data_IF_288405250649
#
_entry.id   IF_288405250649
#
_cell.length_a   1.000
_cell.length_b   1.000
_cell.length_c   1.000
_cell.angle_alpha   90.00
_cell.angle_beta   90.00
_cell.angle_gamma   90.00
#
_symmetry.space_group_name_H-M   'P 1'
#
loop_
_entity.id
_entity.type
_entity.pdbx_description
1 polymer ?
#
# COMPACT_ATOMS: atom_id res chain seq x y z
N UNK A 1 -16.00 -6.96 4.45
CA UNK A 1 -14.82 -7.57 3.41
C UNK A 1 -13.48 -6.80 3.48
N UNK A 2 -12.60 -7.83 3.43
CA UNK A 2 -11.08 -7.67 4.21
C UNK A 2 -10.54 -7.13 3.10
N UNK A 3 -9.86 -5.55 2.70
CA UNK A 3 -8.69 -5.12 1.91
C UNK A 3 -7.46 -5.71 2.29
N UNK A 4 -7.23 -6.01 1.11
CA UNK A 4 -5.81 -6.24 0.98
C UNK A 4 -4.26 -5.47 0.05
N UNK A 5 -3.81 -4.42 0.65
CA UNK A 5 -2.88 -3.84 0.06
C UNK A 5 -0.93 -4.97 -0.59
N UNK A 6 -0.90 -4.53 -1.19
CA UNK A 6 0.52 -5.08 -2.14
C UNK A 6 1.91 -4.55 -1.65
N UNK A 7 2.69 -5.63 -0.94
CA UNK A 7 3.34 -5.01 -0.17
C UNK A 7 4.68 -5.32 -1.27
N UNK A 8 5.47 -4.68 -0.90
CA UNK A 8 6.94 -4.35 -1.76
C UNK A 8 7.95 -4.18 -0.85
N UNK A 9 9.46 -4.47 -1.40
CA UNK A 9 10.46 -4.17 -1.13
C UNK A 9 10.97 -2.73 -1.67
N UNK A 10 12.22 -2.07 -0.93
CA UNK A 10 12.42 -0.86 -1.00
C UNK A 10 12.60 -0.12 -2.75
N UNK A 11 12.36 -1.19 -3.38
CA UNK A 11 12.97 -1.22 -5.04
C UNK A 11 11.80 -1.09 -6.20
N UNK A 12 10.06 -0.96 -4.82
CA UNK A 12 9.18 -1.29 -5.52
C UNK A 12 9.06 -2.95 -6.33
N UNK A 13 9.45 -3.86 -5.59
CA UNK A 13 9.86 -4.58 -6.33
C UNK A 13 8.54 -5.86 -5.48
N UNK A 14 7.52 -6.33 -5.50
CA UNK A 14 6.82 -6.92 -4.76
C UNK A 14 6.92 -8.18 -4.39
N UNK A 15 6.90 -8.53 -3.18
CA UNK A 15 6.78 -9.30 -2.41
C UNK A 15 5.73 -10.09 -1.72
N UNK A 16 4.77 -9.48 -1.83
CA UNK A 16 3.61 -10.17 -1.07
C UNK A 16 2.33 -9.48 -1.41
N UNK A 17 0.97 -10.02 -0.25
CA UNK A 17 0.21 -8.93 0.01
C UNK A 17 0.08 -9.35 1.32
N UNK A 18 -0.93 -7.90 2.32
CA UNK A 18 -1.14 -7.82 3.53
C UNK A 18 -2.28 -7.23 4.24
N UNK A 19 -3.28 -7.60 5.46
CA UNK A 19 -4.34 -6.82 5.64
C UNK A 19 -4.20 -5.35 5.56
N UNK A 20 -4.83 -4.28 4.97
CA UNK A 20 -4.35 -3.32 4.96
C UNK A 20 -4.33 -2.74 6.38
N UNK A 21 -5.56 -2.93 7.14
CA UNK A 21 -5.50 -2.30 8.61
C UNK A 21 -3.97 -2.52 9.42
N UNK A 22 -3.05 -4.13 9.16
CA UNK A 22 -1.95 -4.02 9.31
C UNK A 22 -0.92 -3.11 8.75
N UNK A 23 -0.97 -2.86 7.71
CA UNK A 23 0.24 -1.70 6.86
C UNK A 23 0.28 -1.12 7.47
N UNK A 24 -1.10 -0.28 8.17
CA UNK A 24 -1.07 1.22 8.87
C UNK A 24 -0.86 1.01 10.41
N UNK A 25 -0.86 0.12 11.01
CA UNK A 25 -0.68 0.01 12.48
C UNK A 25 1.17 0.44 12.71
N UNK A 26 1.37 0.86 13.81
CA UNK A 26 2.82 0.69 14.14
C UNK A 26 3.71 -0.49 13.36
N UNK A 27 4.90 0.14 13.38
CA UNK A 27 5.69 -1.43 12.42
C UNK A 27 5.22 -1.91 11.55
N UNK A 28 3.72 -1.54 10.68
CA UNK A 28 3.63 -1.46 9.49
C UNK A 28 4.62 -2.05 8.33
N UNK A 29 4.45 -2.47 7.38
CA UNK A 29 5.06 -3.11 6.25
C UNK A 29 4.90 -2.23 4.86
N UNK A 30 5.86 -2.16 4.30
CA UNK A 30 5.88 -0.84 3.31
C UNK A 30 5.14 -1.85 1.97
N UNK A 31 4.18 -0.68 1.16
CA UNK A 31 3.00 -1.45 0.54
C UNK A 31 3.52 -0.20 -0.73
N UNK A 32 2.77 -1.08 -1.69
CA UNK A 32 1.96 0.10 -2.79
C UNK A 32 1.06 1.06 -2.62
N UNK A 33 1.42 2.19 -3.12
CA UNK A 33 -0.13 3.09 -2.86
C UNK A 33 0.13 3.84 -4.29
N UNK A 34 -1.14 4.94 -4.57
CA UNK A 34 -1.04 6.06 -5.31
C UNK A 34 -1.42 7.19 -4.82
N UNK A 35 -1.23 8.50 -5.53
CA UNK A 35 -1.99 9.56 -5.18
C UNK A 35 -2.17 10.32 -6.86
N UNK A 36 -3.87 10.39 -6.75
CA UNK A 36 -3.90 11.43 -8.38
C UNK A 36 -4.15 12.63 -7.52
N UNK A 37 -3.99 13.25 -8.87
CA UNK A 37 -3.96 14.77 -8.85
C UNK A 37 -4.68 15.09 -10.16
N UNK A 38 -6.62 15.54 -9.49
CA UNK A 38 -7.10 16.42 -10.51
C UNK A 38 -7.49 17.46 -10.48
N UNK A 39 -7.70 18.07 -11.48
CA UNK A 39 -7.90 19.88 -11.77
C UNK A 39 -8.98 19.76 -12.53
N UNK A 40 -9.72 20.76 -12.46
CA UNK A 40 -10.65 21.31 -12.85
C UNK A 40 -10.50 22.17 -14.14
N UNK A 41 -11.18 22.06 -15.44
CA UNK A 41 -11.28 23.24 -16.12
C UNK A 41 -11.28 24.62 -16.07
#
# INVERSE_FOLDING_TARGET
>A
MEEYVVLVDQNDIQIGKEDKVKCHLPNGKLHRAFTALIFNG
#
